data_IF_743561276134
#
_entry.id   IF_743561276134
#
_cell.length_a   1.000
_cell.length_b   1.000
_cell.length_c   1.000
_cell.angle_alpha   90.00
_cell.angle_beta   90.00
_cell.angle_gamma   90.00
#
_symmetry.space_group_name_H-M   'P 1'
#
loop_
_entity.id
_entity.type
_entity.pdbx_description
1 polymer ?
#
# COMPACT_ATOMS: atom_id res chain seq x y z
N UNK A 1 -33.77 28.20 -23.82
CA UNK A 1 -34.38 29.45 -23.05
C UNK A 1 -32.65 29.93 -22.39
N UNK A 2 -32.49 31.04 -23.03
CA UNK A 2 -31.29 31.93 -22.63
C UNK A 2 -32.21 32.95 -21.60
N UNK A 3 -31.46 34.17 -20.56
CA UNK A 3 -31.14 35.34 -21.10
C UNK A 3 -29.22 35.51 -20.50
N UNK A 4 -28.90 36.36 -21.12
CA UNK A 4 -27.61 37.20 -20.81
C UNK A 4 -27.42 37.94 -19.48
N UNK A 5 -26.38 38.05 -19.16
CA UNK A 5 -25.74 39.45 -18.37
C UNK A 5 -24.29 39.67 -18.93
N UNK A 6 -24.18 40.01 -20.27
CA UNK A 6 -23.02 41.64 -20.22
C UNK A 6 -23.11 42.14 -18.99
N UNK A 7 -21.65 42.96 -19.14
CA UNK A 7 -20.56 42.74 -19.25
C UNK A 7 -19.40 43.88 -18.35
N UNK A 8 -18.35 43.62 -18.30
CA UNK A 8 -17.68 44.79 -18.54
C UNK A 8 -16.38 44.75 -18.18
N UNK A 9 -15.50 45.42 -19.78
CA UNK A 9 -14.30 45.33 -19.83
C UNK A 9 -13.44 46.04 -19.34
N UNK A 10 -11.57 45.69 -19.39
CA UNK A 10 -10.57 46.71 -19.77
C UNK A 10 -10.02 46.78 -18.14
N UNK A 11 -8.76 46.20 -18.35
CA UNK A 11 -8.20 46.82 -18.01
C UNK A 11 -6.27 45.72 -18.45
N UNK A 12 -6.04 46.24 -19.60
CA UNK A 12 -4.94 45.35 -20.33
C UNK A 12 -3.81 46.21 -19.53
N UNK A 13 -2.27 46.16 -19.17
CA UNK A 13 -1.38 46.19 -19.23
C UNK A 13 -0.24 45.12 -18.47
N UNK A 14 0.65 45.38 -18.95
CA UNK A 14 2.05 44.77 -18.71
C UNK A 14 2.43 44.96 -17.58
N UNK A 15 3.28 43.23 -16.60
CA UNK A 15 4.70 43.64 -16.43
C UNK A 15 4.73 42.37 -15.23
N UNK A 16 5.56 41.36 -15.66
CA UNK A 16 6.39 40.62 -14.76
C UNK A 16 5.97 38.99 -14.88
N UNK A 17 5.94 38.57 -15.52
CA UNK A 17 6.46 37.27 -15.04
C UNK A 17 7.20 36.78 -13.95
N UNK A 18 7.09 35.89 -12.38
CA UNK A 18 7.88 35.67 -11.48
C UNK A 18 8.84 34.67 -12.33
N UNK A 19 10.24 35.15 -12.38
CA UNK A 19 10.75 34.22 -12.77
C UNK A 19 10.35 32.74 -11.68
N UNK A 20 10.42 31.31 -12.16
CA UNK A 20 10.70 30.85 -11.16
C UNK A 20 11.99 30.27 -10.21
N UNK A 21 11.69 30.57 -8.90
CA UNK A 21 12.66 30.85 -8.07
C UNK A 21 12.75 29.41 -7.89
N UNK A 22 14.10 29.08 -8.54
CA UNK A 22 14.87 27.93 -8.50
C UNK A 22 15.48 27.94 -7.02
N UNK A 23 15.21 27.26 -6.44
CA UNK A 23 15.01 26.87 -4.87
C UNK A 23 16.86 25.89 -4.95
N UNK A 24 17.66 27.01 -4.91
CA UNK A 24 19.35 26.68 -4.98
C UNK A 24 19.58 25.48 -3.70
N UNK A 25 18.96 24.03 -3.50
CA UNK A 25 19.12 23.49 -2.95
C UNK A 25 20.69 23.43 -2.80
N UNK A 26 21.12 23.66 -1.17
CA UNK A 26 22.19 23.30 -1.01
C UNK A 26 23.00 22.41 -1.15
N UNK A 27 24.42 22.59 -1.49
CA UNK A 27 25.35 21.37 -1.69
C UNK A 27 25.05 19.81 -0.30
N UNK A 28 24.91 20.56 0.67
CA UNK A 28 24.87 19.68 2.34
C UNK A 28 23.61 19.85 2.07
N UNK A 29 22.02 19.91 1.85
CA UNK A 29 21.07 19.52 1.49
C UNK A 29 20.87 17.96 0.32
N UNK A 30 21.52 18.28 -0.47
CA UNK A 30 21.98 17.46 -1.62
C UNK A 30 22.52 15.89 -0.99
N UNK A 31 23.85 15.98 -0.50
CA UNK A 31 24.75 15.55 0.30
C UNK A 31 23.65 14.62 1.52
N UNK A 32 23.17 15.60 2.47
CA UNK A 32 21.95 14.74 3.61
C UNK A 32 21.32 13.69 2.64
N UNK A 33 20.56 14.37 1.35
CA UNK A 33 19.42 13.33 1.02
C UNK A 33 20.13 11.98 0.58
N UNK A 34 21.42 12.03 -0.06
CA UNK A 34 22.03 11.15 -0.47
C UNK A 34 22.84 9.94 0.01
N UNK A 35 22.77 10.23 1.46
CA UNK A 35 23.58 9.59 2.85
C UNK A 35 22.03 8.75 3.35
N UNK A 36 20.34 8.85 2.48
CA UNK A 36 19.81 8.19 2.75
C UNK A 36 19.53 7.55 1.93
N UNK A 37 19.94 6.36 1.59
CA UNK A 37 20.27 5.48 0.53
C UNK A 37 18.81 4.56 0.50
N UNK A 38 17.85 4.08 -0.67
CA UNK A 38 16.87 3.88 -0.64
C UNK A 38 16.67 2.49 0.54
N UNK A 39 15.21 2.91 1.28
CA UNK A 39 15.43 1.57 1.88
C UNK A 39 15.22 0.83 1.27
N UNK A 40 16.15 -0.49 2.02
CA UNK A 40 16.08 -1.82 1.31
C UNK A 40 14.84 -2.70 1.68
N UNK A 41 13.93 -2.76 0.71
CA UNK A 41 12.77 -3.44 0.80
C UNK A 41 13.63 -4.77 0.80
N UNK A 42 12.96 -5.73 1.72
CA UNK A 42 12.97 -6.86 2.10
C UNK A 42 12.20 -7.59 1.12
N UNK A 43 12.84 -8.85 0.76
CA UNK A 43 11.42 -9.87 -0.13
C UNK A 43 10.92 -10.05 0.74
N UNK A 44 9.27 -9.51 0.37
CA UNK A 44 8.03 -10.11 1.00
C UNK A 44 7.72 -11.86 1.13
N UNK A 45 7.45 -12.34 2.18
CA UNK A 45 7.04 -13.64 2.11
C UNK A 45 6.18 -13.85 2.90
N UNK A 46 5.24 -14.61 1.70
CA UNK A 46 3.95 -14.61 2.07
C UNK A 46 3.90 -16.43 3.49
N UNK A 47 3.50 -16.23 4.55
CA UNK A 47 3.34 -17.20 5.72
C UNK A 47 1.72 -17.83 4.87
N UNK A 48 1.03 -18.38 4.68
CA UNK A 48 0.39 -19.43 4.22
C UNK A 48 -0.29 -20.45 5.68
N UNK A 49 -1.46 -20.19 6.75
CA UNK A 49 -1.90 -20.47 7.71
C UNK A 49 -3.95 -21.13 7.36
N UNK A 50 -3.61 -22.16 6.94
CA UNK A 50 -4.80 -23.06 6.98
C UNK A 50 -5.13 -23.01 8.48
N UNK A 51 -5.85 -22.28 8.18
CA UNK A 51 -6.97 -22.04 10.07
C UNK A 51 -8.34 -22.67 10.17
N UNK A 52 -8.56 -23.57 11.24
CA UNK A 52 -9.79 -23.98 11.45
C UNK A 52 -10.40 -23.38 13.03
N UNK A 53 -10.08 -23.54 13.88
CA UNK A 53 -10.95 -23.24 15.58
C UNK A 53 -9.70 -23.01 16.52
N UNK A 54 -8.13 -22.89 15.51
CA UNK A 54 -7.31 -23.14 16.91
C UNK A 54 -6.94 -21.59 17.52
N UNK A 55 -6.23 -21.44 18.29
CA UNK A 55 -6.25 -20.08 18.47
C UNK A 55 -4.51 -19.33 17.67
N UNK A 56 -4.84 -18.55 17.15
CA UNK A 56 -4.20 -17.77 16.50
C UNK A 56 -2.61 -16.59 16.89
N UNK A 57 -3.19 -16.30 18.62
CA UNK A 57 -2.29 -15.81 19.01
C UNK A 57 -0.56 -15.67 18.81
N UNK A 58 -0.40 -17.14 18.49
CA UNK A 58 1.14 -17.95 18.18
C UNK A 58 1.26 -16.63 16.94
N UNK A 59 0.59 -15.97 15.62
CA UNK A 59 1.30 -15.74 14.69
C UNK A 59 2.06 -14.40 15.08
N UNK A 60 1.99 -13.69 15.78
CA UNK A 60 1.93 -12.52 17.16
C UNK A 60 3.53 -12.61 17.35
N UNK A 61 4.23 -13.53 17.65
CA UNK A 61 5.64 -13.98 17.69
C UNK A 61 6.17 -13.76 16.62
N UNK A 62 5.93 -13.62 15.61
CA UNK A 62 6.48 -13.60 13.88
C UNK A 62 6.49 -12.77 13.36
N UNK A 63 5.67 -11.89 13.39
CA UNK A 63 5.74 -10.77 12.78
C UNK A 63 6.83 -9.71 12.82
N UNK A 64 7.35 -9.70 11.51
CA UNK A 64 8.29 -9.28 11.18
C UNK A 64 8.22 -8.49 10.05
N UNK A 65 9.14 -7.31 9.87
CA UNK A 65 9.26 -6.44 8.59
C UNK A 65 9.26 -7.45 7.20
N UNK A 66 8.56 -7.74 5.83
CA UNK A 66 8.50 -7.96 5.34
C UNK A 66 8.22 -9.90 5.14
N UNK A 67 7.28 -9.91 6.60
CA UNK A 67 6.60 -10.89 6.61
C UNK A 67 5.29 -10.86 6.39
N UNK A 68 4.13 -11.72 5.53
CA UNK A 68 3.29 -11.45 5.62
C UNK A 68 2.37 -12.81 5.92
N UNK A 69 1.71 -12.53 6.86
CA UNK A 69 0.32 -13.65 7.37
C UNK A 69 -0.76 -13.60 6.31
N UNK A 70 -0.91 -14.93 5.55
CA UNK A 70 -2.45 -15.11 4.68
C UNK A 70 -3.10 -16.52 5.66
N UNK A 71 -3.61 -15.67 6.51
CA UNK A 71 -4.85 -16.77 7.46
C UNK A 71 -5.71 -17.07 6.08
N UNK A 72 -6.10 -18.47 6.00
CA UNK A 72 -7.76 -18.85 5.21
C UNK A 72 -8.19 -19.83 6.45
N UNK A 73 -9.40 -19.23 6.77
CA UNK A 73 -10.40 -19.84 8.03
C UNK A 73 -11.26 -20.83 6.89
N UNK A 74 -11.42 -21.93 7.94
CA UNK A 74 -12.18 -23.01 7.46
C UNK A 74 -13.32 -23.53 8.46
N UNK A 75 -13.58 -22.79 9.93
CA UNK A 75 -13.97 -23.08 10.37
C UNK A 75 -14.49 -21.82 11.48
N UNK A 76 -14.56 -21.48 12.23
CA UNK A 76 -15.22 -19.86 12.55
C UNK A 76 -13.87 -19.01 12.41
N UNK A 77 -14.66 -17.77 11.93
CA UNK A 77 -14.47 -16.18 11.66
C UNK A 77 -13.33 -15.40 12.17
N UNK A 78 -12.35 -15.57 11.50
CA UNK A 78 -11.00 -14.92 12.49
C UNK A 78 -10.47 -13.92 11.98
N UNK A 79 -10.41 -13.26 12.71
CA UNK A 79 -9.97 -11.40 12.34
C UNK A 79 -8.91 -11.45 11.41
N UNK A 80 -9.45 -10.82 9.97
CA UNK A 80 -8.18 -11.04 9.10
C UNK A 80 -8.37 -12.16 8.44
N UNK A 81 -8.55 -13.17 8.71
CA UNK A 81 -8.78 -14.52 7.90
C UNK A 81 -10.10 -14.05 6.51
N UNK A 82 -9.72 -14.73 5.37
CA UNK A 82 -10.12 -15.17 4.08
C UNK A 82 -10.70 -16.56 4.47
N UNK A 83 -12.22 -16.35 4.09
CA UNK A 83 -13.28 -17.58 4.74
C UNK A 83 -12.82 -18.54 3.58
N UNK A 84 -12.97 -20.28 3.70
CA UNK A 84 -12.72 -20.68 2.73
C UNK A 84 -14.25 -22.24 3.17
N UNK A 85 -14.15 -23.04 1.99
CA UNK A 85 -14.86 -23.90 2.50
C UNK A 85 -14.17 -25.29 3.13
N UNK A 86 -14.62 -25.69 4.10
CA UNK A 86 -13.69 -27.35 5.23
C UNK A 86 -13.58 -28.14 4.06
N UNK A 87 -12.57 -28.14 3.27
CA UNK A 87 -12.59 -29.44 2.23
C UNK A 87 -11.39 -29.37 2.13
N UNK A 88 -10.86 -30.76 1.61
CA UNK A 88 -8.82 -30.53 0.87
C UNK A 88 -8.41 -30.54 2.35
N UNK A 89 -8.24 -30.47 3.61
CA UNK A 89 -7.73 -30.23 4.38
C UNK A 89 -6.61 -29.23 4.18
N UNK A 90 -5.55 -29.06 4.54
CA UNK A 90 -4.44 -27.83 4.31
C UNK A 90 -4.29 -27.92 2.97
N UNK A 91 -4.28 -28.89 2.00
CA UNK A 91 -3.64 -29.11 0.55
C UNK A 91 -4.76 -28.09 -0.66
N UNK A 92 -5.91 -28.01 -0.06
CA UNK A 92 -7.12 -26.93 -0.39
C UNK A 92 -6.55 -25.47 -0.18
N UNK A 93 -5.86 -25.15 0.84
CA UNK A 93 -5.96 -23.61 1.30
C UNK A 93 -4.49 -23.22 0.45
N UNK A 94 -3.42 -24.39 0.65
CA UNK A 94 -2.11 -24.04 -0.49
C UNK A 94 -2.21 -23.61 -1.61
N UNK A 95 -3.11 -24.71 -2.54
CA UNK A 95 -3.80 -24.33 -4.00
C UNK A 95 -4.30 -23.23 -4.32
N UNK A 96 -5.57 -22.91 -3.23
CA UNK A 96 -6.15 -21.84 -3.31
C UNK A 96 -5.25 -21.06 -2.54
N UNK A 97 -3.97 -20.58 -2.46
CA UNK A 97 -3.21 -19.21 -2.13
C UNK A 97 -2.38 -19.19 -3.22
N UNK A 98 -1.90 -20.82 -4.06
CA UNK A 98 -1.25 -20.36 -5.44
C UNK A 98 -1.94 -19.78 -6.33
N UNK A 99 -3.33 -20.56 -6.68
CA UNK A 99 -3.88 -20.08 -7.58
C UNK A 99 -4.31 -18.89 -7.89
N UNK A 100 -4.89 -18.02 -6.33
CA UNK A 100 -5.19 -16.81 -6.65
C UNK A 100 -4.08 -15.51 -6.72
N UNK A 101 -3.00 -16.05 -6.31
CA UNK A 101 -1.56 -15.12 -6.29
C UNK A 101 -0.21 -15.07 -7.45
N UNK A 102 -0.57 -16.33 -8.08
CA UNK A 102 0.59 -16.48 -9.04
C UNK A 102 0.07 -17.47 -10.33
#
# INVERSE_FOLDING_TARGET
FVPQARALAALAAAAGTPAPAMATLSKAVACALALVGPAQAWPTVDVVVAHYNEDLSWIEAYKEPGVNFRVYSKGEAAPGAEALRNVGRESHTYLTHIVKNF
#
